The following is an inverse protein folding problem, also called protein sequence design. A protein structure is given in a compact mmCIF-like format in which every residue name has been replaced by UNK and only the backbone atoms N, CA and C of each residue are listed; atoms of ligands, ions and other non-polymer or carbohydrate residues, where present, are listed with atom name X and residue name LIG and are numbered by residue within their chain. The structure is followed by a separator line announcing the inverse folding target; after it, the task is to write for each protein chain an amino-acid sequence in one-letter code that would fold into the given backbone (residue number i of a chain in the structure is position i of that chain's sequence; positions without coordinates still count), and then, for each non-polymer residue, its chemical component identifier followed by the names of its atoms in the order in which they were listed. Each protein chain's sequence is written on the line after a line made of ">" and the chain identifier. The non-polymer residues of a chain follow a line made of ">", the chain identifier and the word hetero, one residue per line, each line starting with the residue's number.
data_IF_131354230915
#
_entry.id   IF_131354230915
#
_cell.length_a   1.000
_cell.length_b   1.000
_cell.length_c   1.000
_cell.angle_alpha   90.00
_cell.angle_beta   90.00
_cell.angle_gamma   90.00
#
_symmetry.space_group_name_H-M   'P 1'
#
loop_
_entity.id
_entity.type
_entity.pdbx_description
1 polymer ?
#
# COMPACT_ATOMS: atom_id res chain seq x y z
N UNK A 1 11.87 -3.51 3.35
CA UNK A 1 10.58 -3.83 3.60
C UNK A 1 10.28 -3.05 4.46
N UNK A 2 9.21 -1.74 3.92
CA UNK A 2 8.78 -0.68 5.33
C UNK A 2 7.75 -1.02 6.37
N UNK A 3 7.23 -2.72 5.93
CA UNK A 3 6.23 -2.91 6.81
C UNK A 3 4.92 -2.13 6.66
N UNK A 4 4.76 -1.61 5.38
CA UNK A 4 3.94 -0.68 5.52
C UNK A 4 2.43 -1.20 5.13
N UNK A 5 1.30 -1.01 5.55
CA UNK A 5 0.16 -1.49 5.14
C UNK A 5 -1.12 -0.19 4.87
N UNK A 6 -1.01 -0.04 3.69
CA UNK A 6 -2.12 1.13 2.92
C UNK A 6 -3.47 0.70 2.25
N UNK A 7 -4.34 1.93 2.73
CA UNK A 7 -5.33 1.17 2.15
C UNK A 7 -5.69 2.27 0.45
N UNK A 8 -6.17 1.90 -0.12
CA UNK A 8 -6.91 2.52 -1.61
C UNK A 8 -7.79 3.74 -1.48
N UNK A 9 -7.17 4.83 -0.04
CA UNK A 9 -7.54 6.19 -0.47
C UNK A 9 -7.19 7.32 -0.99
N UNK A 10 -7.35 6.91 -2.33
CA UNK A 10 -6.69 7.71 -3.44
C UNK A 10 -7.42 9.16 -3.24
N UNK A 11 -8.86 9.42 -2.54
CA UNK A 11 -9.85 10.47 -1.94
C UNK A 11 -8.44 11.82 -1.59
N UNK A 12 -8.08 10.74 -0.29
CA UNK A 12 -6.77 11.42 0.95
C UNK A 12 -5.68 11.52 -0.10
N UNK A 13 -5.31 11.10 -0.79
CA UNK A 13 -4.11 10.58 -1.36
C UNK A 13 -3.81 10.92 -2.87
N UNK A 14 -4.25 11.60 -4.00
CA UNK A 14 -4.57 11.33 -5.09
C UNK A 14 -3.91 11.45 -5.82
N UNK A 15 -2.21 11.84 -5.53
CA UNK A 15 -1.34 12.05 -6.42
C UNK A 15 -0.10 10.85 -6.37
N UNK A 16 -0.17 10.15 -4.81
CA UNK A 16 0.77 9.10 -4.41
C UNK A 16 0.18 7.71 -4.53
N UNK A 17 -1.13 7.46 -4.99
CA UNK A 17 -1.94 6.85 -4.22
C UNK A 17 -3.30 6.22 -5.53
N UNK A 18 -3.23 4.89 -6.08
CA UNK A 18 -4.16 5.13 -7.09
C UNK A 18 -5.40 4.23 -6.63
N UNK A 19 -6.22 3.74 -7.37
CA UNK A 19 -7.90 3.22 -7.13
C UNK A 19 -7.38 1.45 -6.49
N UNK A 20 -6.54 0.74 -6.79
CA UNK A 20 -6.07 -0.58 -6.41
C UNK A 20 -5.56 -0.93 -5.43
N UNK A 21 -5.10 -0.15 -5.01
CA UNK A 21 -4.58 -0.44 -2.66
C UNK A 21 -4.76 -1.35 -2.38
N UNK A 22 -5.18 -1.79 -1.35
CA UNK A 22 -5.60 -3.09 -0.60
C UNK A 22 -5.21 -2.88 0.62
N UNK A 23 -5.63 -3.37 1.96
CA UNK A 23 -5.02 -3.45 3.62
C UNK A 23 -5.71 -1.96 4.03
N UNK A 24 -5.53 -2.28 5.40
CA UNK A 24 -6.15 -1.13 6.50
C UNK A 24 -4.72 -0.18 6.98
N UNK A 25 -5.02 0.83 6.46
CA UNK A 25 -3.76 1.56 6.81
C UNK A 25 -3.05 1.56 8.53
N UNK A 26 -1.72 1.60 8.39
CA UNK A 26 -1.28 1.28 9.92
C UNK A 26 -0.27 2.68 9.65
N UNK A 27 0.35 3.01 10.72
CA UNK A 27 1.35 4.11 11.62
C UNK A 27 2.44 4.21 9.82
N UNK A 28 2.49 3.08 9.89
CA UNK A 28 4.23 3.21 8.89
C UNK A 28 3.40 3.39 7.40
N UNK A 29 2.05 2.92 7.08
CA UNK A 29 1.60 2.90 5.69
C UNK A 29 1.50 4.87 5.51
N UNK A 30 0.90 5.45 7.26
CA UNK A 30 1.15 6.70 6.65
C UNK A 30 1.98 7.78 6.93
N UNK A 31 3.15 7.11 7.65
CA UNK A 31 4.44 8.23 7.49
C UNK A 31 5.02 7.72 6.04
N UNK A 32 4.48 6.70 5.16
CA UNK A 32 5.30 6.67 3.83
C UNK A 32 4.22 7.06 2.66
N UNK A 33 3.16 6.97 3.41
CA UNK A 33 2.47 7.59 2.12
C UNK A 33 2.88 9.52 2.88
N UNK A 34 3.14 10.34 3.81
CA UNK A 34 3.36 11.80 3.93
C UNK A 34 4.78 11.84 2.91
N UNK A 35 5.74 10.66 3.16
CA UNK A 35 7.28 10.75 2.77
C UNK A 35 6.88 10.85 0.97
N UNK A 36 6.04 9.86 0.61
CA UNK A 36 5.87 9.73 -0.80
C UNK A 36 4.92 11.43 -1.40
N UNK A 37 4.17 11.98 -0.97
CA UNK A 37 3.86 12.98 -1.02
C UNK A 37 4.48 13.99 -1.05
N UNK A 38 5.34 14.29 0.00
CA UNK A 38 6.64 15.32 -0.25
C UNK A 38 7.53 15.36 -0.84
N UNK A 39 7.88 14.09 -1.24
CA UNK A 39 8.86 14.03 -2.22
C UNK A 39 8.13 13.63 -4.39
N UNK A 40 7.12 14.01 -4.17
CA UNK A 40 6.04 13.09 -5.27
C UNK A 40 6.34 11.98 -5.86
N UNK A 41 6.91 11.23 -4.92
CA UNK A 41 6.69 9.75 -5.61
C UNK A 41 5.34 8.97 -5.33
N UNK A 42 5.17 8.01 -6.11
CA UNK A 42 4.24 6.92 -6.33
C UNK A 42 3.90 5.74 -5.59
N UNK A 43 3.04 5.18 -5.20
CA UNK A 43 3.30 3.78 -4.91
C UNK A 43 2.39 2.90 -6.14
N UNK A 44 3.68 2.54 -6.99
CA UNK A 44 2.75 1.76 -7.93
C UNK A 44 2.07 0.52 -8.40
N UNK A 45 1.88 0.44 -7.28
CA UNK A 45 1.11 -1.32 -7.10
C UNK A 45 -0.28 -1.21 -6.91
N UNK A 46 -0.34 0.53 -6.73
CA UNK A 46 -2.07 0.83 -6.05
C UNK A 46 -2.74 1.53 -7.47
N UNK A 47 -2.04 1.62 -8.52
CA UNK A 47 -2.14 2.25 -9.52
C UNK A 47 -2.69 1.20 -11.05
N UNK A 48 -1.99 0.08 -10.66
CA UNK A 48 -2.71 -1.40 -11.69
C UNK A 48 -3.64 -2.20 -11.13
N UNK A 49 -4.54 -2.74 -11.79
CA UNK A 49 -4.97 -3.87 -11.10
C UNK A 49 -4.27 -5.54 -11.08
N UNK A 50 -3.99 -5.64 -10.12
CA UNK A 50 -3.18 -6.83 -9.68
C UNK A 50 -4.45 -8.32 -9.52
N UNK A 51 -3.90 -9.40 -9.96
CA UNK A 51 -4.55 -10.45 -8.92
C UNK A 51 -4.26 -10.00 -7.41
N UNK A 52 -5.76 -10.60 -6.86
CA UNK A 52 -5.09 -10.58 -5.90
C UNK A 52 -3.99 -11.11 -5.20
N UNK A 53 -3.95 -12.57 -5.82
CA UNK A 53 -2.44 -13.36 -5.18
C UNK A 53 -1.48 -12.79 -5.05
N UNK A 54 -1.67 -11.95 -6.28
CA UNK A 54 0.26 -10.80 -6.72
C UNK A 54 0.39 -9.66 -5.57
N UNK A 55 -0.91 -9.38 -5.30
CA UNK A 55 -0.61 -8.14 -4.11
C UNK A 55 -0.41 -8.31 -2.44
N UNK A 56 -1.06 -9.83 -2.40
CA UNK A 56 -0.38 -10.12 -0.78
C UNK A 56 0.66 -10.51 -1.05
N UNK A 57 1.69 -10.44 0.11
CA UNK A 57 3.22 -10.42 0.27
C UNK A 57 3.24 -11.04 1.62
N UNK A 58 2.54 -11.29 2.82
CA UNK A 58 2.85 -11.74 4.06
C UNK A 58 1.58 -12.41 4.55
N UNK A 59 1.60 -13.37 5.19
CA UNK A 59 0.20 -14.20 5.50
C UNK A 59 0.43 -14.12 7.15
N UNK A 60 -0.68 -13.77 7.71
CA UNK A 60 -0.86 -13.34 9.61
C UNK A 60 -0.31 -14.97 10.31
N UNK A 61 0.55 -15.64 11.01
CA UNK A 61 0.48 -16.62 11.12
C UNK A 61 -0.56 -17.27 11.96
N UNK A 62 -1.20 -16.72 12.73
CA UNK A 62 -2.51 -17.01 13.76
C UNK A 62 -3.96 -17.01 12.63
N UNK A 63 -4.41 -15.22 12.45
CA UNK A 63 -5.38 -15.27 11.53
C UNK A 63 -5.74 -15.94 10.27
N UNK A 64 -4.20 -16.27 9.56
CA UNK A 64 -4.61 -16.91 8.35
C UNK A 64 -4.34 -15.67 7.09
N UNK A 65 -4.70 -14.65 7.63
CA UNK A 65 -4.92 -13.17 6.84
C UNK A 65 -4.00 -12.61 5.91
N UNK A 66 -4.39 -12.52 4.56
CA UNK A 66 -3.31 -12.07 3.71
C UNK A 66 -3.05 -10.52 3.90
N UNK A 67 -1.66 -10.08 4.38
CA UNK A 67 -1.61 -8.71 3.92
C UNK A 67 -0.38 -7.61 2.62
N UNK A 68 -0.59 -7.45 2.14
CA UNK A 68 0.30 -6.00 1.40
C UNK A 68 1.31 -5.29 2.30
N UNK A 69 2.54 -5.79 2.23
CA UNK A 69 3.36 -5.38 3.14
C UNK A 69 4.65 -4.67 2.17
N UNK A 70 4.37 -5.63 1.11
CA UNK A 70 5.51 -5.10 -0.42
C UNK A 70 5.31 -3.91 -1.01
N UNK A 71 5.49 -2.88 -1.32
CA UNK A 71 5.50 -1.64 -2.10
C UNK A 71 6.62 -1.42 -2.70
N UNK A 72 5.91 -1.01 -4.03
CA UNK A 72 7.16 -0.57 -5.35
C UNK A 72 6.76 0.89 -5.77
N UNK A 73 7.93 1.87 -4.80
CA UNK A 73 7.76 3.31 -4.83
C UNK A 73 8.59 3.81 -6.29
N UNK A 74 8.31 4.83 -7.26
CA UNK A 74 9.25 5.54 -8.10
C UNK A 74 8.37 6.77 -8.28
#
# INVERSE_FOLDING_TARGET
>A
DFNACMDSDHDSWPICVGHFGIGNMNENGQGLLEFCTYHNLYVTNTFFANKPSHKASWRHPRSHHWHQLNLIIT
#
